data_IF_422029926123
#
_entry.id   IF_422029926123
#
_cell.length_a   1.000
_cell.length_b   1.000
_cell.length_c   1.000
_cell.angle_alpha   90.00
_cell.angle_beta   90.00
_cell.angle_gamma   90.00
#
_symmetry.space_group_name_H-M   'P 1'
#
loop_
_entity.id
_entity.type
_entity.pdbx_description
1 polymer ?
#
# COMPACT_ATOMS: atom_id res chain seq x y z
N UNK A 1 10.74 -18.55 15.56
CA UNK A 1 10.83 -18.09 13.82
C UNK A 1 12.40 -18.14 13.89
N UNK A 2 13.24 -18.01 12.65
CA UNK A 2 14.61 -17.54 12.68
C UNK A 2 14.41 -16.15 11.43
N UNK A 3 15.04 -15.43 12.25
CA UNK A 3 15.50 -14.25 11.18
C UNK A 3 16.97 -14.27 11.04
N UNK A 4 17.25 -13.90 9.99
CA UNK A 4 18.72 -14.10 9.00
C UNK A 4 18.81 -12.26 8.83
N UNK A 5 19.21 -12.13 9.62
CA UNK A 5 19.67 -10.28 9.83
C UNK A 5 21.14 -10.37 8.64
N UNK A 6 20.95 -9.10 7.61
CA UNK A 6 22.40 -9.18 6.52
C UNK A 6 22.20 -10.21 5.64
N UNK A 7 21.34 -10.60 5.40
CA UNK A 7 20.98 -11.59 4.30
C UNK A 7 20.54 -10.82 3.00
N UNK A 8 20.95 -11.67 1.94
CA UNK A 8 20.26 -10.91 0.38
C UNK A 8 19.48 -12.34 -0.56
N UNK A 9 18.64 -12.34 -0.67
CA UNK A 9 17.99 -12.96 -2.15
C UNK A 9 18.72 -12.85 -3.08
N UNK A 10 19.28 -14.12 -3.57
CA UNK A 10 19.91 -14.15 -4.80
C UNK A 10 18.95 -14.51 -5.72
N UNK A 11 19.11 -16.12 -6.05
CA UNK A 11 17.97 -16.15 -6.86
C UNK A 11 17.22 -17.49 -6.05
N UNK A 12 16.12 -17.89 -7.38
CA UNK A 12 15.58 -19.33 -7.07
C UNK A 12 16.62 -20.42 -7.61
N UNK A 13 16.83 -21.04 -7.13
CA UNK A 13 17.66 -22.38 -7.59
C UNK A 13 17.47 -23.36 -8.45
N UNK A 14 16.13 -23.75 -7.57
CA UNK A 14 15.21 -24.82 -8.35
C UNK A 14 13.51 -24.60 -7.75
N UNK A 15 12.31 -25.48 -8.30
CA UNK A 15 11.83 -25.74 -7.92
C UNK A 15 11.08 -27.42 -8.39
N UNK A 16 10.75 -28.15 -7.31
CA UNK A 16 10.52 -29.76 -7.97
C UNK A 16 8.93 -29.59 -7.09
N UNK A 17 8.71 -30.81 -7.29
CA UNK A 17 7.11 -31.28 -6.77
C UNK A 17 7.03 -31.38 -5.54
N UNK A 18 8.11 -31.53 -4.51
CA UNK A 18 7.70 -31.26 -3.01
C UNK A 18 8.26 -30.00 -2.13
N UNK A 19 9.72 -29.13 -2.95
CA UNK A 19 10.24 -27.60 -2.36
C UNK A 19 10.79 -27.06 -3.23
N UNK A 20 11.00 -25.85 -2.42
CA UNK A 20 11.99 -24.94 -3.53
C UNK A 20 12.94 -24.65 -2.76
N UNK A 21 14.32 -24.48 -3.71
CA UNK A 21 15.41 -23.93 -3.19
C UNK A 21 16.19 -22.80 -3.88
N UNK A 22 16.48 -22.12 -2.26
CA UNK A 22 16.75 -20.40 -3.37
C UNK A 22 18.22 -20.47 -2.51
N UNK A 23 18.99 -19.44 -2.68
CA UNK A 23 20.07 -19.15 -2.76
C UNK A 23 20.06 -17.73 -2.17
N UNK A 24 20.82 -17.48 -1.13
CA UNK A 24 20.89 -16.23 -0.41
C UNK A 24 22.44 -16.07 -0.04
N UNK A 25 22.74 -14.42 0.21
CA UNK A 25 24.23 -14.14 0.73
C UNK A 25 24.02 -13.79 1.57
N UNK A 26 25.24 -13.52 2.50
CA UNK A 26 25.38 -12.43 3.97
C UNK A 26 26.21 -11.94 3.28
N UNK A 27 25.98 -10.73 4.57
CA UNK A 27 26.70 -9.24 3.87
C UNK A 27 28.59 -9.39 4.09
N UNK A 28 28.95 -11.12 4.34
CA UNK A 28 30.49 -11.30 4.11
C UNK A 28 30.51 -12.03 2.71
N UNK A 29 29.51 -11.90 1.86
CA UNK A 29 29.06 -12.46 0.31
C UNK A 29 29.55 -13.94 0.54
N UNK A 30 28.91 -14.33 1.74
CA UNK A 30 28.91 -16.12 1.60
C UNK A 30 27.74 -16.31 1.21
N UNK A 31 27.81 -17.59 -0.10
CA UNK A 31 26.75 -17.75 -0.40
C UNK A 31 26.24 -19.15 0.39
N UNK A 32 25.11 -19.09 0.62
CA UNK A 32 24.22 -20.02 1.43
C UNK A 32 22.45 -20.80 0.76
N UNK A 33 22.28 -21.82 0.90
CA UNK A 33 21.37 -22.57 0.22
C UNK A 33 19.96 -22.48 1.41
N UNK A 34 19.14 -21.86 0.65
CA UNK A 34 17.77 -22.49 1.72
C UNK A 34 16.97 -23.39 1.03
N UNK A 35 16.65 -24.73 2.10
CA UNK A 35 15.10 -25.11 1.11
C UNK A 35 13.83 -25.38 2.00
N UNK A 36 12.91 -24.79 1.38
CA UNK A 36 11.46 -25.16 1.96
C UNK A 36 10.37 -25.71 1.25
N UNK A 37 9.19 -25.90 2.10
CA UNK A 37 8.07 -25.91 0.58
C UNK A 37 7.63 -25.09 -0.07
N UNK A 38 7.58 -24.06 0.72
CA UNK A 38 6.99 -22.67 -0.22
C UNK A 38 7.78 -21.42 -0.07
N UNK A 39 8.36 -20.55 -0.32
CA UNK A 39 8.71 -19.19 -0.48
C UNK A 39 7.15 -18.52 -0.33
N UNK A 40 7.41 -17.35 0.20
CA UNK A 40 6.72 -16.09 0.59
C UNK A 40 7.42 -14.83 0.49
N UNK A 41 7.11 -14.32 -0.68
CA UNK A 41 7.91 -12.87 -1.42
C UNK A 41 7.54 -12.07 -1.16
N UNK A 42 8.17 -10.85 0.12
CA UNK A 42 7.70 -9.98 0.44
C UNK A 42 8.71 -9.15 0.13
N UNK A 43 9.47 -9.14 -0.64
CA UNK A 43 10.71 -8.12 -1.21
C UNK A 43 10.28 -6.71 -2.28
N UNK A 44 8.89 -6.18 -1.94
CA UNK A 44 8.31 -5.06 -2.56
C UNK A 44 8.43 -4.71 -3.63
N UNK A 45 8.43 -3.24 -4.08
CA UNK A 45 8.04 -3.34 -5.47
C UNK A 45 8.89 -3.94 -6.85
N UNK A 46 10.25 -3.84 -6.34
CA UNK A 46 10.98 -4.20 -7.24
C UNK A 46 11.41 -6.02 -7.08
N UNK A 47 10.57 -6.49 -6.18
CA UNK A 47 10.75 -7.93 -6.01
C UNK A 47 11.59 -8.69 -6.82
N UNK A 48 13.11 -8.92 -6.37
CA UNK A 48 14.32 -9.86 -6.81
C UNK A 48 13.72 -11.34 -7.53
N UNK A 49 12.68 -11.58 -6.40
CA UNK A 49 12.09 -12.88 -6.62
C UNK A 49 11.64 -13.03 -7.76
N UNK A 50 10.66 -11.93 -7.84
CA UNK A 50 9.88 -12.27 -9.33
C UNK A 50 10.90 -12.04 -10.28
N UNK A 51 11.81 -11.09 -10.17
CA UNK A 51 12.96 -10.95 -11.43
C UNK A 51 13.44 -12.45 -11.62
N UNK A 52 13.93 -13.01 -10.45
CA UNK A 52 14.84 -14.37 -10.55
C UNK A 52 13.71 -15.28 -11.91
N UNK A 53 12.22 -15.34 -11.40
CA UNK A 53 11.28 -16.03 -12.09
C UNK A 53 10.97 -15.46 -13.52
N UNK A 54 11.77 -15.17 -14.21
CA UNK A 54 11.38 -14.23 -15.40
C UNK A 54 10.35 -13.45 -14.90
N UNK A 55 9.52 -13.08 -14.25
CA UNK A 55 8.11 -13.08 -14.27
C UNK A 55 7.94 -11.22 -13.92
N UNK A 56 9.37 -10.62 -13.99
CA UNK A 56 9.03 -9.30 -14.09
C UNK A 56 8.41 -8.13 -15.28
N UNK A 57 7.19 -7.12 -15.07
CA UNK A 57 7.32 -6.97 -16.33
C UNK A 57 8.22 -5.75 -16.80
N UNK A 58 8.48 -5.39 -17.89
CA UNK A 58 9.58 -4.85 -18.62
C UNK A 58 8.85 -3.08 -18.62
N UNK A 59 9.58 -2.19 -17.94
CA UNK A 59 9.30 -0.71 -17.69
C UNK A 59 7.92 -0.63 -16.96
N UNK A 60 7.59 -1.45 -16.06
CA UNK A 60 6.61 -1.20 -15.19
C UNK A 60 7.80 -0.54 -14.28
N UNK A 61 6.62 0.82 -13.65
CA UNK A 61 6.82 1.82 -12.62
C UNK A 61 6.21 1.86 -11.30
N UNK A 62 5.01 1.52 -11.25
CA UNK A 62 3.76 1.23 -10.50
C UNK A 62 2.68 2.16 -10.88
N UNK A 63 1.43 2.42 -10.72
CA UNK A 63 0.27 3.70 -10.62
C UNK A 63 0.68 4.45 -10.21
N UNK A 64 0.97 4.42 -8.85
CA UNK A 64 1.04 6.18 -8.27
C UNK A 64 2.84 5.97 -7.99
N UNK A 65 3.43 7.46 -8.00
CA UNK A 65 4.70 7.93 -7.07
C UNK A 65 4.54 8.64 -5.94
N UNK A 66 4.99 8.08 -5.10
CA UNK A 66 4.98 8.69 -3.67
C UNK A 66 6.18 9.55 -3.46
N UNK A 67 6.24 10.89 -3.02
CA UNK A 67 7.51 11.66 -3.01
C UNK A 67 7.28 11.96 -1.40
N UNK A 68 7.73 11.71 -0.34
CA UNK A 68 8.01 12.04 1.38
C UNK A 68 9.36 12.47 2.18
N UNK A 69 9.24 13.35 3.47
CA UNK A 69 10.39 13.38 3.82
C UNK A 69 9.82 13.86 5.18
N UNK A 70 10.69 13.22 6.23
CA UNK A 70 9.99 13.89 7.95
C UNK A 70 10.54 15.66 7.77
N UNK A 71 9.55 16.13 9.08
CA UNK A 71 9.95 17.09 9.45
C UNK A 71 9.99 17.28 10.75
N UNK A 72 10.55 17.86 11.72
CA UNK A 72 10.96 18.35 12.93
C UNK A 72 10.43 20.14 13.21
N UNK A 73 10.31 20.11 14.48
CA UNK A 73 10.03 21.49 15.16
C UNK A 73 8.79 22.03 14.87
N UNK A 74 7.80 21.11 14.21
CA UNK A 74 6.43 21.68 13.97
C UNK A 74 5.94 21.59 14.85
N UNK A 75 4.88 23.04 14.94
CA UNK A 75 4.66 23.85 16.27
C UNK A 75 3.26 24.52 15.29
N UNK A 76 2.35 24.13 14.12
CA UNK A 76 0.78 23.98 13.79
C UNK A 76 0.05 23.18 14.63
N UNK A 77 -1.17 22.40 13.54
CA UNK A 77 -1.72 21.50 13.74
C UNK A 77 -1.58 20.11 13.56
N UNK A 78 -0.35 20.36 12.51
CA UNK A 78 0.40 18.88 11.50
C UNK A 78 0.56 17.90 12.99
N UNK A 79 1.28 18.90 13.94
CA UNK A 79 1.82 18.37 15.37
C UNK A 79 1.29 17.18 16.01
N UNK A 80 -0.39 17.45 15.95
CA UNK A 80 -0.90 16.50 16.61
C UNK A 80 -2.40 16.46 15.90
N UNK A 81 -2.13 16.44 14.59
CA UNK A 81 -3.32 15.76 13.60
C UNK A 81 -2.95 15.24 12.17
N UNK A 82 -3.49 14.05 12.16
CA UNK A 82 -3.46 14.09 10.51
C UNK A 82 -4.09 15.13 9.60
N UNK A 83 -3.21 15.19 8.57
CA UNK A 83 -3.53 15.95 7.55
C UNK A 83 -3.62 15.38 5.74
N UNK A 84 -4.80 15.43 5.11
CA UNK A 84 -4.81 15.03 3.77
C UNK A 84 -5.22 16.59 2.68
N UNK A 85 -4.78 16.79 2.18
CA UNK A 85 -4.94 17.63 1.32
C UNK A 85 -5.38 17.25 -0.29
N UNK A 86 -6.73 17.42 -0.77
CA UNK A 86 -6.74 17.40 -2.28
C UNK A 86 -6.71 18.41 -3.27
N UNK A 87 -5.24 18.44 -3.45
CA UNK A 87 -5.06 19.49 -3.85
C UNK A 87 -5.20 19.77 -5.33
N UNK A 88 -5.90 21.11 -5.98
CA UNK A 88 -6.33 20.58 -7.44
C UNK A 88 -5.61 20.49 -8.17
N UNK A 89 -4.16 20.77 -8.57
CA UNK A 89 -3.18 20.17 -9.50
C UNK A 89 -2.57 18.79 -9.34
N UNK A 90 -2.69 18.10 -7.69
CA UNK A 90 -2.38 17.03 -7.55
C UNK A 90 -3.74 15.61 -8.05
N UNK A 91 -4.60 16.15 -8.23
CA UNK A 91 -5.46 15.24 -8.30
C UNK A 91 -5.80 14.75 -9.53
N UNK A 92 -5.91 12.97 -9.24
CA UNK A 92 -6.57 12.28 -7.83
C UNK A 92 -5.40 12.12 -6.96
N UNK A 93 -4.08 12.47 -6.78
CA UNK A 93 -3.42 12.44 -5.52
C UNK A 93 -3.68 13.32 -5.01
N UNK A 94 -3.15 13.42 -3.46
CA UNK A 94 -3.21 14.24 -2.70
C UNK A 94 -1.86 14.48 -2.10
N UNK A 95 -0.99 15.42 -0.92
CA UNK A 95 -0.76 15.75 0.00
C UNK A 95 -1.01 15.18 1.37
N UNK A 96 -0.06 15.03 2.12
CA UNK A 96 -0.37 14.17 3.68
C UNK A 96 0.76 14.99 4.69
N UNK A 97 0.75 14.63 5.86
CA UNK A 97 1.36 14.90 6.86
C UNK A 97 0.77 13.96 8.25
N UNK A 98 1.46 13.33 8.37
CA UNK A 98 1.08 11.86 9.53
C UNK A 98 1.66 12.14 10.88
N UNK A 99 1.54 13.16 11.88
CA UNK A 99 2.21 13.01 12.94
C UNK A 99 2.76 11.74 14.07
N UNK A 100 4.07 11.85 13.79
CA UNK A 100 4.94 10.54 14.88
C UNK A 100 4.81 10.80 16.14
N UNK A 101 5.12 9.83 16.86
CA UNK A 101 5.04 9.31 18.09
C UNK A 101 6.42 10.34 18.21
N UNK A 102 7.57 10.61 18.10
CA UNK A 102 8.64 11.19 18.66
C UNK A 102 8.35 12.53 18.34
N UNK A 103 7.27 13.44 17.89
CA UNK A 103 6.73 14.72 17.50
C UNK A 103 7.64 14.97 16.66
N UNK A 104 8.12 14.00 15.87
CA UNK A 104 8.17 14.49 14.04
C UNK A 104 7.12 14.65 13.12
N UNK A 105 7.12 14.71 11.84
CA UNK A 105 5.84 14.35 11.23
C UNK A 105 6.39 13.68 9.81
N UNK A 106 5.89 12.80 9.04
CA UNK A 106 5.79 12.10 7.73
C UNK A 106 4.82 13.32 6.91
N UNK A 107 5.45 13.82 5.82
CA UNK A 107 4.71 15.24 5.20
C UNK A 107 5.23 14.35 3.71
N UNK A 108 4.44 14.22 2.94
CA UNK A 108 4.59 14.23 1.24
C UNK A 108 3.69 14.25 0.52
N UNK A 109 3.30 13.86 -0.62
CA UNK A 109 2.60 13.76 -1.66
C UNK A 109 2.72 12.75 -2.65
N UNK A 110 1.11 12.14 -3.39
CA UNK A 110 1.15 11.44 -4.33
C UNK A 110 1.02 11.94 -5.59
N UNK A 111 1.10 11.16 -6.64
CA UNK A 111 0.74 11.45 -8.03
C UNK A 111 0.45 10.32 -8.71
N UNK A 112 -0.27 10.13 -9.46
CA UNK A 112 -1.18 9.08 -10.18
C UNK A 112 0.09 9.80 -11.57
N UNK A 113 0.40 8.05 -12.27
CA UNK A 113 1.97 8.00 -13.11
C UNK A 113 1.13 8.57 -14.35
N UNK A 114 1.72 9.25 -15.37
CA UNK A 114 0.76 9.27 -16.45
C UNK A 114 -0.31 10.52 -16.07
N UNK A 115 -0.05 11.27 -15.09
CA UNK A 115 -1.13 12.40 -14.71
C UNK A 115 -0.31 13.13 -15.04
N UNK A 116 -1.28 14.51 -14.75
CA UNK A 116 -0.43 16.05 -15.20
C UNK A 116 0.90 16.35 -14.67
N UNK A 117 1.41 15.52 -13.83
CA UNK A 117 3.16 16.01 -13.43
C UNK A 117 3.79 14.66 -13.68
N UNK A 118 5.01 14.56 -14.51
CA UNK A 118 6.01 13.75 -14.91
C UNK A 118 6.58 13.67 -12.91
N UNK A 119 7.43 12.46 -12.84
CA UNK A 119 8.20 11.79 -11.65
C UNK A 119 8.91 13.20 -11.23
N UNK A 120 8.97 13.72 -12.60
CA UNK A 120 10.86 14.69 -12.43
C UNK A 120 9.82 16.06 -11.90
N UNK A 121 9.34 16.58 -12.40
CA UNK A 121 8.48 17.38 -11.82
C UNK A 121 8.21 17.53 -10.60
N UNK A 122 8.12 16.47 -9.56
CA UNK A 122 7.76 16.62 -8.41
C UNK A 122 8.76 16.80 -7.13
N UNK A 123 9.48 17.23 -7.50
CA UNK A 123 10.88 17.63 -7.37
C UNK A 123 10.98 19.30 -6.96
N UNK A 124 10.12 19.51 -8.15
CA UNK A 124 10.13 21.48 -8.69
C UNK A 124 8.89 21.51 -7.67
N UNK A 125 8.10 20.33 -7.92
CA UNK A 125 6.24 20.79 -6.72
C UNK A 125 6.48 20.80 -5.19
N UNK A 126 7.91 19.70 -4.46
CA UNK A 126 7.74 20.25 -3.65
C UNK A 126 7.91 21.02 -2.97
N UNK A 127 8.43 21.78 -2.63
CA UNK A 127 8.70 23.52 -2.44
C UNK A 127 7.67 24.03 -2.50
N UNK A 128 6.99 24.12 -3.76
CA UNK A 128 5.79 24.99 -3.51
C UNK A 128 4.74 24.49 -3.17
N UNK A 129 4.79 23.33 -2.47
CA UNK A 129 3.28 22.35 -2.19
C UNK A 129 4.17 22.85 -0.65
N UNK A 130 5.14 23.17 0.18
CA UNK A 130 5.19 23.43 1.42
C UNK A 130 5.33 24.72 1.25
N UNK A 131 4.91 25.72 0.64
CA UNK A 131 4.68 27.59 0.48
C UNK A 131 3.48 27.37 0.62
N UNK A 132 2.25 26.42 -0.09
CA UNK A 132 0.79 26.66 0.11
C UNK A 132 0.89 27.27 1.55
N UNK A 133 -0.20 28.27 1.60
CA UNK A 133 -0.41 28.87 3.68
C UNK A 133 -1.09 28.21 4.26
N UNK A 134 -1.96 27.00 3.71
CA UNK A 134 -2.68 26.51 4.64
C UNK A 134 -2.16 25.17 4.83
N UNK A 135 -0.69 24.86 4.02
CA UNK A 135 0.17 23.45 4.28
C UNK A 135 1.37 24.14 5.47
N UNK A 136 1.56 25.52 5.13
CA UNK A 136 2.91 25.99 6.17
C UNK A 136 2.56 26.49 7.21
N UNK A 137 0.82 27.10 7.35
CA UNK A 137 0.23 27.05 8.19
C UNK A 137 0.12 25.57 9.44
N UNK A 138 -0.53 25.09 8.74
CA UNK A 138 -0.80 23.34 9.83
C UNK A 138 1.00 22.95 10.51
N UNK A 139 2.16 23.49 9.43
CA UNK A 139 3.37 22.71 9.68
C UNK A 139 3.68 23.89 10.84
N UNK A 140 3.64 25.21 11.00
CA UNK A 140 4.07 26.53 11.89
C UNK A 140 5.48 27.05 11.40
N UNK A 141 5.83 27.93 12.30
CA UNK A 141 7.06 28.43 11.69
C UNK A 141 8.05 27.60 12.29
N UNK A 142 9.14 27.57 12.06
CA UNK A 142 10.60 27.05 12.35
C UNK A 142 10.24 25.46 11.89
N UNK A 143 9.58 24.95 11.28
CA UNK A 143 9.57 23.65 10.78
C UNK A 143 11.10 23.42 9.76
N UNK A 144 11.89 22.30 10.34
CA UNK A 144 12.79 21.61 9.86
C UNK A 144 12.60 20.61 9.09
N UNK A 145 12.85 20.42 7.66
CA UNK A 145 13.14 19.37 6.79
C UNK A 145 13.93 18.56 7.41
N UNK A 146 13.69 17.28 7.52
CA UNK A 146 15.03 16.18 8.02
C UNK A 146 15.26 15.92 6.64
N UNK A 147 17.18 15.64 6.84
CA UNK A 147 17.40 14.69 5.08
C UNK A 147 16.84 15.02 3.91
N UNK A 148 17.47 13.82 2.80
CA UNK A 148 16.79 14.37 1.40
C UNK A 148 15.66 13.33 1.36
N UNK A 149 14.47 14.33 0.74
CA UNK A 149 13.79 13.93 -0.17
C UNK A 149 13.19 12.24 -0.24
N UNK A 150 12.63 11.50 -0.10
CA UNK A 150 12.70 9.74 -0.46
C UNK A 150 11.40 9.44 -1.83
N UNK A 151 11.61 8.76 -2.56
CA UNK A 151 10.55 9.20 -3.87
C UNK A 151 10.44 7.79 -3.84
N UNK A 152 9.34 7.14 -4.28
CA UNK A 152 9.31 5.88 -4.15
C UNK A 152 7.79 5.36 -5.37
N UNK A 153 8.15 4.25 -6.07
CA UNK A 153 6.73 3.89 -7.01
C UNK A 153 5.81 2.83 -6.27
N UNK A 154 4.55 2.77 -6.50
CA UNK A 154 3.55 1.80 -5.48
C UNK A 154 3.09 1.54 -7.10
N UNK A 155 2.86 0.08 -6.51
CA UNK A 155 2.48 -0.85 -7.21
C UNK A 155 0.93 -1.42 -7.11
N UNK A 156 0.31 -0.98 -7.64
CA UNK A 156 -1.42 -1.24 -7.16
C UNK A 156 -2.64 -1.23 -8.86
N UNK A 157 -2.48 -3.05 -8.93
CA UNK A 157 -2.68 -4.04 -10.12
C UNK A 157 -2.64 -4.91 -9.48
N UNK A 158 -3.63 -5.48 -8.59
CA UNK A 158 -3.72 -6.98 -7.95
C UNK A 158 -4.41 -7.40 -8.98
N UNK A 159 -5.09 -6.88 -9.85
CA UNK A 159 -6.41 -7.62 -10.33
C UNK A 159 -5.80 -8.25 -11.89
N UNK A 160 -4.58 -7.41 -11.91
CA UNK A 160 -3.84 -8.34 -13.26
C UNK A 160 -2.28 -8.68 -13.26
N UNK A 161 -1.72 -8.57 -11.47
CA UNK A 161 -0.59 -8.94 -11.51
C UNK A 161 -0.39 -10.43 -11.07
N UNK A 162 0.71 -11.34 -11.41
CA UNK A 162 0.84 -12.51 -10.91
C UNK A 162 1.19 -12.47 -9.60
N UNK A 163 -0.15 -13.22 -8.73
CA UNK A 163 0.24 -13.69 -7.23
C UNK A 163 0.99 -14.56 -7.00
N UNK A 164 1.38 -15.55 -7.81
CA UNK A 164 2.52 -16.93 -7.35
C UNK A 164 2.60 -17.28 -8.60
N UNK A 165 3.84 -18.30 -8.28
CA UNK A 165 4.59 -19.41 -9.30
C UNK A 165 5.39 -20.45 -8.73
N UNK A 166 4.55 -21.73 -9.31
CA UNK A 166 4.95 -22.76 -8.60
C UNK A 166 4.78 -22.66 -7.21
N UNK A 167 6.25 -22.72 -6.14
CA UNK A 167 6.34 -22.95 -4.91
C UNK A 167 6.37 -21.74 -4.36
N UNK A 168 5.96 -20.60 -4.73
CA UNK A 168 6.01 -18.65 -4.45
C UNK A 168 5.08 -18.26 -4.47
N UNK A 169 4.31 -17.50 -3.39
CA UNK A 169 3.74 -16.75 -3.18
C UNK A 169 4.37 -15.27 -3.33
N UNK A 170 3.62 -14.74 -3.89
CA UNK A 170 3.81 -12.73 -4.30
C UNK A 170 3.00 -12.09 -2.66
N UNK A 171 3.45 -11.35 -2.02
CA UNK A 171 2.65 -10.30 -0.76
C UNK A 171 3.00 -9.00 -1.53
N UNK A 172 2.22 -8.10 -0.42
CA UNK A 172 2.66 -6.92 -0.66
C UNK A 172 2.54 -6.31 -1.69
N UNK A 173 3.62 -5.42 -1.86
CA UNK A 173 4.10 -4.73 -3.32
C UNK A 173 4.53 -5.94 -4.05
N UNK A 174 5.21 -6.52 -4.07
CA UNK A 174 5.65 -7.85 -4.72
C UNK A 174 4.42 -8.41 -5.27
N UNK A 175 3.36 -8.55 -4.85
CA UNK A 175 1.93 -8.83 -5.21
C UNK A 175 1.03 -7.69 -5.79
N UNK A 176 1.59 -6.40 -5.62
CA UNK A 176 0.72 -5.09 -5.98
C UNK A 176 -0.55 -5.10 -5.37
N UNK A 177 -0.58 -5.34 -4.27
CA UNK A 177 -1.91 -5.22 -3.35
C UNK A 177 -2.03 -3.92 -3.22
N UNK A 178 -1.66 -3.02 -3.55
CA UNK A 178 -1.37 -1.84 -2.70
C UNK A 178 -2.91 -0.56 -3.30
N UNK A 179 -3.64 -0.56 -2.58
CA UNK A 179 -5.32 0.62 -2.86
C UNK A 179 -4.79 1.14 -4.11
N UNK A 180 -5.52 1.50 -5.07
CA UNK A 180 -5.36 1.97 -6.26
C UNK A 180 -6.24 3.37 -6.26
N UNK A 181 -6.75 3.67 -5.08
CA UNK A 181 -7.21 5.06 -4.38
C UNK A 181 -6.26 5.72 -4.33
N UNK A 182 -5.91 5.61 -2.86
CA UNK A 182 -5.27 6.05 -1.74
C UNK A 182 -3.55 6.23 -1.97
N UNK A 183 -3.11 4.83 -2.46
CA UNK A 183 -2.07 4.22 -2.58
C UNK A 183 -1.07 3.86 -1.36
N UNK A 184 -2.78 3.43 0.11
CA UNK A 184 -1.82 3.13 1.02
C UNK A 184 -1.93 1.40 0.65
N UNK A 185 -0.90 0.52 1.54
CA UNK A 185 -0.66 -1.03 1.03
C UNK A 185 -0.08 -1.23 2.63
N UNK A 186 0.09 -0.81 3.74
CA UNK A 186 0.52 -1.41 4.73
C UNK A 186 -0.68 -2.45 5.57
N UNK A 187 -1.94 -2.48 5.22
CA UNK A 187 -3.06 -3.01 5.60
C UNK A 187 -2.99 -4.23 4.71
N UNK A 188 -2.43 -4.12 3.64
CA UNK A 188 -3.15 -5.36 2.16
C UNK A 188 -1.79 -5.80 2.38
N UNK A 189 -0.39 -5.14 2.22
CA UNK A 189 0.16 -6.59 2.79
C UNK A 189 -0.01 -7.12 3.96
N UNK A 190 0.11 -6.76 5.63
CA UNK A 190 -0.26 -7.55 6.11
C UNK A 190 -1.53 -8.47 6.03
N UNK A 191 -2.57 -8.25 5.37
CA UNK A 191 -3.80 -8.91 5.44
C UNK A 191 -3.21 -10.18 4.06
N UNK A 192 -2.55 -9.76 3.36
CA UNK A 192 -1.61 -10.72 1.96
C UNK A 192 -1.52 -11.82 2.36
N UNK A 193 -0.12 -11.18 3.47
CA UNK A 193 0.62 -12.18 4.13
C UNK A 193 -0.13 -13.40 5.12
N UNK A 194 -1.59 -12.76 5.74
CA UNK A 194 -2.43 -13.73 6.69
C UNK A 194 -2.49 -14.28 5.36
N UNK A 195 -3.12 -14.54 4.69
CA UNK A 195 -3.78 -14.89 3.60
C UNK A 195 -2.76 -15.83 2.55
N UNK A 196 -1.57 -15.61 1.98
CA UNK A 196 -0.74 -16.55 2.73
C UNK A 196 -0.17 -17.54 3.19
N UNK A 197 -0.42 -17.74 4.40
CA UNK A 197 0.11 -18.42 5.52
C UNK A 197 -1.19 -19.45 5.77
N UNK A 198 -2.37 -19.14 5.27
CA UNK A 198 -3.53 -19.48 6.09
C UNK A 198 -3.85 -20.74 4.21
N UNK A 199 -2.81 -20.42 3.14
CA UNK A 199 -2.92 -21.30 2.26
C UNK A 199 -2.22 -22.02 2.25
N UNK A 200 -1.12 -21.90 2.52
CA UNK A 200 0.07 -22.82 2.93
C UNK A 200 -0.31 -23.39 3.64
N UNK A 201 -1.11 -23.32 5.37
CA UNK A 201 -1.55 -24.81 6.43
C UNK A 201 -2.40 -24.97 5.66
N UNK A 202 -3.44 -25.05 4.81
CA UNK A 202 -3.95 -25.53 3.85
C UNK A 202 -3.78 -26.48 3.19
N UNK A 203 -2.82 -26.47 2.15
CA UNK A 203 -2.21 -27.34 1.45
C UNK A 203 -0.68 -27.87 1.35
N UNK A 204 -0.20 -27.89 2.63
CA UNK A 204 1.40 -27.92 2.96
C UNK A 204 1.61 -29.31 2.53
N UNK A 205 0.66 -30.58 2.59
CA UNK A 205 1.38 -31.80 2.01
C UNK A 205 0.40 -31.79 1.26
N UNK A 206 -0.05 -30.95 0.10
CA UNK A 206 -0.74 -31.35 -1.10
C UNK A 206 0.44 -30.82 -2.34
N UNK A 207 -0.15 -30.81 -3.22
CA UNK A 207 0.29 -30.25 -4.29
C UNK A 207 0.27 -28.79 -4.42
N UNK A 208 1.45 -28.46 -4.98
CA UNK A 208 2.27 -26.96 -4.73
C UNK A 208 0.58 -25.59 -5.25
N UNK A 209 -0.13 -26.61 -6.64
CA UNK A 209 -1.15 -26.10 -7.30
C UNK A 209 -2.67 -26.26 -6.12
N UNK A 210 -2.87 -27.01 -5.37
CA UNK A 210 -4.03 -26.72 -4.23
C UNK A 210 -3.46 -25.32 -3.13
N UNK A 211 -2.41 -25.54 -2.93
CA UNK A 211 -1.79 -23.84 -2.33
C UNK A 211 -2.04 -22.49 -2.96
N UNK A 212 -1.38 -22.10 -3.94
CA UNK A 212 -1.77 -21.99 -4.95
C UNK A 212 -3.03 -20.78 -5.70
N UNK A 213 -3.63 -21.81 -5.88
CA UNK A 213 -5.33 -21.90 -6.41
C UNK A 213 -5.74 -21.20 -5.24
N UNK A 214 -5.68 -21.81 -3.90
CA UNK A 214 -6.16 -21.59 -2.21
C UNK A 214 -5.73 -20.07 -2.37
N UNK A 215 -4.79 -19.78 -2.53
CA UNK A 215 -3.88 -18.02 -2.41
C UNK A 215 -4.68 -17.26 -3.00
N UNK A 216 -4.18 -17.16 -4.53
CA UNK A 216 -5.41 -16.64 -5.64
C UNK A 216 -6.65 -16.61 -5.03
N UNK A 217 -7.71 -17.63 -4.95
CA UNK A 217 -8.83 -17.43 -4.31
C UNK A 217 -9.04 -16.78 -3.38
N UNK A 218 -8.33 -16.55 -2.28
CA UNK A 218 -8.08 -15.30 -1.04
C UNK A 218 -7.99 -14.35 -1.36
N UNK A 219 -6.88 -14.30 -2.28
CA UNK A 219 -7.06 -12.16 -2.68
C UNK A 219 -8.30 -12.23 -3.29
N UNK A 220 -8.14 -12.66 -4.57
CA UNK A 220 -9.48 -12.41 -5.38
C UNK A 220 -10.60 -12.09 -4.28
N UNK A 221 -11.06 -12.65 -3.63
CA UNK A 221 -12.24 -12.78 -2.80
C UNK A 221 -11.81 -11.00 -1.65
N UNK A 222 -11.01 -11.08 -1.04
CA UNK A 222 -10.13 -9.98 -0.17
C UNK A 222 -10.55 -8.52 -1.11
N UNK A 223 -9.46 -8.85 -2.42
CA UNK A 223 -8.96 -7.47 -2.52
C UNK A 223 -10.00 -7.17 -4.00
N UNK A 224 -10.11 -8.03 -4.92
CA UNK A 224 -10.56 -7.35 -6.72
C UNK A 224 -11.90 -6.62 -6.44
N UNK A 225 -12.60 -6.58 -5.59
CA UNK A 225 -13.48 -5.86 -5.18
C UNK A 225 -13.71 -4.11 -4.64
N UNK A 226 -12.48 -4.65 -3.54
CA UNK A 226 -12.28 -3.28 -3.47
C UNK A 226 -11.43 -2.72 -4.55
N UNK A 227 -10.44 -3.15 -5.02
CA UNK A 227 -9.41 -2.31 -6.18
C UNK A 227 -10.42 -1.85 -7.84
N UNK A 228 -11.24 -2.61 -7.72
CA UNK A 228 -12.44 -1.68 -8.53
C UNK A 228 -13.44 -0.91 -8.52
N UNK A 229 -13.77 -0.53 -7.49
CA UNK A 229 -14.37 0.37 -6.71
C UNK A 229 -13.56 1.66 -6.42
N UNK A 230 -12.63 1.65 -5.84
CA UNK A 230 -11.21 1.98 -5.83
C UNK A 230 -10.81 2.63 -7.20
N UNK A 231 -10.47 1.91 -8.58
CA UNK A 231 -10.36 2.45 -9.48
C UNK A 231 -11.64 3.36 -10.28
N UNK A 232 -12.64 2.88 -10.06
CA UNK A 232 -14.08 3.36 -10.57
C UNK A 232 -13.76 4.88 -9.65
N UNK A 233 -13.99 5.04 -8.62
CA UNK A 233 -13.76 6.58 -7.31
C UNK A 233 -12.21 7.04 -7.87
N UNK A 234 -11.40 6.65 -7.99
CA UNK A 234 -10.24 7.58 -8.54
C UNK A 234 -10.45 8.37 -9.99
N UNK A 235 -11.12 7.12 -10.74
CA UNK A 235 -11.99 7.90 -12.32
C UNK A 235 -12.69 9.06 -11.80
N UNK A 236 -13.56 9.30 -10.87
CA UNK A 236 -14.40 10.97 -10.74
C UNK A 236 -13.40 11.64 -10.09
N UNK A 237 -12.56 11.28 -8.85
CA UNK A 237 -11.59 12.20 -8.42
C UNK A 237 -10.97 12.72 -9.39
N UNK A 238 -10.66 12.36 -10.26
CA UNK A 238 -9.69 13.10 -11.37
C UNK A 238 -10.27 14.36 -11.84
N UNK A 239 -11.27 15.12 -11.36
CA UNK A 239 -11.82 15.81 -11.45
C UNK A 239 -12.28 16.58 -10.55
N UNK A 240 -11.88 18.70 -10.31
CA UNK A 240 -12.06 19.30 -9.32
C UNK A 240 -14.11 19.09 -8.91
N UNK A 241 -14.59 18.56 -9.84
CA UNK A 241 -15.76 19.05 -9.44
C UNK A 241 -16.52 17.56 -8.41
N UNK A 242 -15.60 16.18 -9.24
CA UNK A 242 -15.87 15.39 -8.52
C UNK A 242 -15.30 15.11 -6.97
N UNK A 243 -14.09 15.87 -6.99
CA UNK A 243 -13.34 15.41 -5.29
C UNK A 243 -13.98 16.37 -4.56
N UNK A 244 -14.76 17.68 -4.99
CA UNK A 244 -15.50 18.69 -4.49
C UNK A 244 -16.90 17.48 -4.24
N UNK A 245 -17.63 17.23 -4.75
CA UNK A 245 -18.68 16.55 -4.67
C UNK A 245 -18.59 15.72 -3.37
N UNK A 246 -17.64 14.14 -3.73
CA UNK A 246 -17.09 13.50 -2.78
C UNK A 246 -17.07 14.13 -1.40
N UNK A 247 -15.89 15.70 -1.10
CA UNK A 247 -15.76 15.76 0.36
C UNK A 247 -17.26 16.30 0.52
N UNK A 248 -18.43 16.91 -0.10
CA UNK A 248 -19.46 17.62 0.13
C UNK A 248 -20.00 16.11 0.87
N UNK A 249 -20.56 15.19 0.25
CA UNK A 249 -21.09 13.42 0.52
C UNK A 249 -20.00 13.21 2.01
N UNK A 250 -18.81 12.89 2.20
CA UNK A 250 -18.36 12.50 3.03
C UNK A 250 -18.70 13.52 4.26
N UNK A 251 -19.15 14.95 4.26
CA UNK A 251 -19.05 16.20 5.38
C UNK A 251 -20.41 16.60 5.51
N UNK A 252 -21.70 15.27 4.97
CA UNK A 252 -22.90 15.43 5.46
C UNK A 252 -23.16 15.22 6.94
N UNK A 253 -23.14 14.66 7.18
CA UNK A 253 -23.23 13.91 8.72
C UNK A 253 -21.76 13.98 9.62
N UNK A 254 -21.96 13.56 11.28
CA UNK A 254 -20.65 13.57 11.43
C UNK A 254 -20.48 11.87 11.16
N UNK A 255 -21.76 10.80 11.29
CA UNK A 255 -21.19 9.53 10.69
C UNK A 255 -20.86 9.26 9.57
N UNK A 256 -20.93 10.18 8.44
CA UNK A 256 -20.02 10.06 7.25
C UNK A 256 -18.67 10.66 6.98
N UNK A 257 -18.36 11.60 8.19
CA UNK A 257 -17.33 12.28 8.10
C UNK A 257 -16.26 10.68 8.65
N UNK A 258 -16.58 10.19 9.83
CA UNK A 258 -16.15 9.30 10.80
C UNK A 258 -16.18 7.99 9.54
N UNK A 259 -17.23 8.09 8.98
CA UNK A 259 -16.92 6.56 7.98
C UNK A 259 -16.12 6.88 6.85
N UNK A 260 -16.03 7.90 6.25
CA UNK A 260 -15.29 8.51 5.29
C UNK A 260 -13.35 8.59 5.65
N UNK A 261 -13.41 8.37 6.82
CA UNK A 261 -11.90 8.20 7.55
C UNK A 261 -11.54 6.67 7.42
N UNK A 262 -12.49 6.27 8.07
CA UNK A 262 -12.29 4.39 8.47
C UNK A 262 -12.11 4.19 6.75
N UNK A 263 -13.29 4.39 5.81
CA UNK A 263 -12.84 3.96 4.49
C UNK A 263 -11.50 4.85 3.97
N UNK A 264 -10.79 5.70 4.21
CA UNK A 264 -9.79 5.97 3.46
C UNK A 264 -8.49 5.46 3.93
N UNK A 265 -8.78 4.93 5.41
CA UNK A 265 -7.39 3.94 5.69
C UNK A 265 -7.61 2.52 6.29
N UNK A 266 -9.07 2.39 5.46
CA UNK A 266 -9.11 0.67 5.30
C UNK A 266 -9.75 -0.15 6.68
N UNK A 267 -10.01 0.56 7.41
CA UNK A 267 -10.79 -0.15 8.55
C UNK A 267 -12.26 -0.69 8.23
N UNK A 268 -12.88 -0.25 6.78
CA UNK A 268 -14.01 -0.83 6.30
C UNK A 268 -13.31 -1.25 4.85
N UNK A 269 -13.94 -1.92 4.63
CA UNK A 269 -13.90 -2.55 2.92
C UNK A 269 -14.51 -1.52 1.99
N UNK A 270 -13.64 -1.31 0.94
CA UNK A 270 -14.34 -0.01 -0.20
C UNK A 270 -15.78 -0.30 -0.63
N UNK A 271 -15.56 -1.97 -1.18
CA UNK A 271 -16.63 -2.36 -1.89
C UNK A 271 -17.97 -2.48 -0.89
N UNK A 272 -17.77 -2.82 0.45
CA UNK A 272 -18.52 -2.74 1.21
C UNK A 272 -20.00 -3.24 1.07
N UNK A 273 -20.63 -1.98 0.36
CA UNK A 273 -21.96 -1.77 -0.36
C UNK A 273 -22.06 -2.98 -1.09
N UNK A 274 -20.78 -3.42 -2.04
CA UNK A 274 -21.41 -4.40 -2.76
C UNK A 274 -21.05 -5.71 -2.69
N UNK A 275 -20.74 -5.89 -1.43
CA UNK A 275 -19.89 -7.14 -0.95
C UNK A 275 -20.72 -7.77 0.66
N UNK A 276 -22.68 -8.18 0.42
CA UNK A 276 -22.51 -8.63 1.75
C UNK A 276 -21.81 -9.68 2.38
N UNK A 277 -21.49 -10.67 1.70
CA UNK A 277 -20.92 -11.44 2.65
C UNK A 277 -19.79 -11.00 3.58
N UNK A 278 -18.84 -9.68 3.12
CA UNK A 278 -17.97 -8.63 4.45
C UNK A 278 -18.78 -8.25 5.11
N UNK A 279 -19.89 -7.76 5.28
CA UNK A 279 -20.72 -7.13 6.56
C UNK A 279 -20.24 -7.45 7.63
N UNK A 280 -20.11 -6.98 8.65
CA UNK A 280 -19.93 -7.35 9.75
C UNK A 280 -21.24 -6.84 11.06
N UNK A 281 -21.58 -7.46 12.30
CA UNK A 281 -22.48 -7.06 13.04
C UNK A 281 -21.89 -5.18 13.23
N UNK A 282 -22.45 -4.36 13.48
CA UNK A 282 -22.02 -3.21 13.65
C UNK A 282 -22.11 -2.40 12.61
N UNK A 283 -21.65 -3.17 10.81
CA UNK A 283 -21.30 -2.09 10.19
C UNK A 283 -22.17 -0.65 9.56
N UNK A 284 -23.46 -0.61 9.85
CA UNK A 284 -24.14 0.28 9.36
C UNK A 284 -24.83 1.13 10.97
N UNK A 285 -23.72 0.96 12.00
CA UNK A 285 -24.12 1.35 13.16
C UNK A 285 -23.28 2.44 13.08
N UNK A 286 -23.98 3.63 14.42
CA UNK A 286 -23.96 5.18 14.18
C UNK A 286 -22.42 5.25 14.48
N UNK A 287 -21.50 4.46 15.09
CA UNK A 287 -20.63 4.66 15.77
C UNK A 287 -19.30 3.84 15.40
N UNK A 288 -19.81 2.99 14.28
CA UNK A 288 -18.39 2.35 13.65
C UNK A 288 -17.93 1.27 13.97
N UNK A 289 -17.31 0.77 13.41
CA UNK A 289 -16.59 -0.93 14.40
C UNK A 289 -15.76 -0.76 15.02
N UNK A 290 -15.44 -0.13 15.74
CA UNK A 290 -14.69 0.36 16.66
C UNK A 290 -14.95 1.01 18.25
N UNK A 291 -16.19 0.98 18.51
CA UNK A 291 -16.88 1.26 19.83
C UNK A 291 -16.02 0.14 20.58
N UNK A 292 -15.80 -1.05 20.57
CA UNK A 292 -15.36 -2.01 21.45
C UNK A 292 -14.14 -2.30 21.54
N UNK A 293 -13.13 -1.45 21.15
CA UNK A 293 -11.59 -1.65 21.65
C UNK A 293 -11.31 -0.31 22.48
N UNK A 294 -11.72 -0.01 23.44
CA UNK A 294 -11.60 0.57 24.42
C UNK A 294 -11.47 -0.61 26.09
#
# INVERSE_FOLDING_TARGET
IRVLEGHEFVSVREQTPDHITIDISSNNNKSETVQSKFVIASDGMWSPVRKSLGMSTPGYLGEWHAFRQYANNVTGSAKDRLHVWFEKDLLPGYAWSFPLQDGRVNIGFGILRGGKYSVQQMKDLWPNLLARKHIAGALGSGVVMEDRHTAWPIPARVTSAPLSSGRVLFIGDAACVTDSLTGEGIGQALLSGQLSARAILAGINREASVTRNKYEQLVKQNFFADHRMSATLGTILKSSLGARAALRVANLTPWTRRNFVHWMFEDEPRAAAFTPRRWHKGFLKRDGAFKNYG
#
